data_IF_753850813066
#
_entry.id   IF_753850813066
#
_cell.length_a   1.000
_cell.length_b   1.000
_cell.length_c   1.000
_cell.angle_alpha   90.00
_cell.angle_beta   90.00
_cell.angle_gamma   90.00
#
_symmetry.space_group_name_H-M   'P 1'
#
loop_
_entity.id
_entity.type
_entity.pdbx_description
1 polymer ?
#
# COMPACT_ATOMS: atom_id res chain seq x y z
N UNK A 1 2.72 5.30 -8.17
CA UNK A 1 1.54 5.38 -7.20
C UNK A 1 0.34 4.47 -7.91
N UNK A 2 0.07 4.52 -8.99
CA UNK A 2 -1.15 3.86 -9.40
C UNK A 2 -1.65 2.19 -8.57
N UNK A 3 -0.39 1.45 -9.36
CA UNK A 3 -0.95 -0.16 -8.88
C UNK A 3 -0.86 -0.02 -7.41
N UNK A 4 0.24 0.74 -6.82
CA UNK A 4 -0.10 0.62 -5.19
C UNK A 4 -1.26 0.88 -4.34
N UNK A 5 -1.65 1.76 -5.08
CA UNK A 5 -2.94 2.84 -4.44
C UNK A 5 -4.42 1.53 -5.04
N UNK A 6 -4.52 0.96 -5.96
CA UNK A 6 -5.45 -0.44 -6.59
C UNK A 6 -5.16 -1.16 -5.31
N UNK A 7 -3.79 -1.83 -5.28
CA UNK A 7 -3.56 -3.51 -4.26
C UNK A 7 -4.33 -2.17 -3.18
N UNK A 8 -3.76 -1.75 -2.45
CA UNK A 8 -4.52 -1.18 -1.10
C UNK A 8 -5.68 -1.22 -1.26
N UNK A 9 -6.71 -0.20 -1.62
CA UNK A 9 -8.26 -0.90 -2.05
C UNK A 9 -8.53 -1.96 -2.13
N UNK A 10 -7.95 -2.80 -2.88
CA UNK A 10 -8.18 -4.05 -2.85
C UNK A 10 -8.34 -4.84 -1.67
N UNK A 11 -7.05 -4.73 -1.06
CA UNK A 11 -7.02 -5.11 0.46
C UNK A 11 -8.11 -4.91 1.19
N UNK A 12 -8.33 -3.94 1.11
CA UNK A 12 -9.51 -2.64 2.21
C UNK A 12 -10.73 -4.15 1.65
N UNK A 13 -10.80 -3.96 0.41
CA UNK A 13 -12.43 -4.19 0.04
C UNK A 13 -12.43 -6.25 0.10
N UNK A 14 -10.96 -7.24 0.39
CA UNK A 14 -10.97 -8.32 0.73
C UNK A 14 -10.69 -8.55 2.51
N UNK A 15 -10.39 -7.39 2.99
CA UNK A 15 -11.20 -7.45 4.60
C UNK A 15 -12.58 -7.36 4.92
N UNK A 16 -13.37 -6.16 4.23
CA UNK A 16 -14.59 -6.17 4.65
C UNK A 16 -15.48 -7.19 3.69
N UNK A 17 -15.04 -7.78 3.15
CA UNK A 17 -15.70 -9.07 2.69
C UNK A 17 -15.05 -10.59 3.89
N UNK A 18 -14.24 -9.92 4.71
CA UNK A 18 -13.85 -11.47 5.16
C UNK A 18 -13.14 -12.43 4.83
N UNK A 19 -12.66 -12.00 3.72
CA UNK A 19 -11.43 -13.00 2.96
C UNK A 19 -10.35 -12.87 3.35
N UNK A 20 -9.70 -12.06 3.77
CA UNK A 20 -9.11 -11.48 4.85
C UNK A 20 -8.71 -11.51 6.23
N UNK A 21 -7.83 -11.96 7.08
CA UNK A 21 -8.31 -11.67 8.78
C UNK A 21 -7.39 -10.46 8.84
N UNK A 22 -8.23 -9.65 10.13
CA UNK A 22 -7.38 -8.83 10.61
C UNK A 22 -6.35 -8.28 10.59
N UNK A 23 -5.30 -9.63 11.28
CA UNK A 23 -4.00 -9.37 11.71
C UNK A 23 -3.27 -9.37 10.09
N UNK A 24 -3.97 -10.06 9.03
CA UNK A 24 -2.90 -10.03 8.01
C UNK A 24 -3.10 -8.59 7.22
N UNK A 25 -4.72 -8.41 7.34
CA UNK A 25 -4.65 -7.21 6.50
C UNK A 25 -3.73 -6.63 6.97
N UNK A 26 -3.75 -6.01 8.07
CA UNK A 26 -3.06 -5.15 9.06
C UNK A 26 -1.41 -5.23 8.77
N UNK A 27 -0.89 -6.56 9.08
CA UNK A 27 0.33 -6.67 8.61
C UNK A 27 0.58 -5.92 7.09
N UNK A 28 0.22 -6.49 6.25
CA UNK A 28 0.45 -5.93 4.52
C UNK A 28 -0.11 -4.49 4.18
N UNK A 29 -1.41 -4.26 4.70
CA UNK A 29 -1.71 -2.94 4.71
C UNK A 29 -0.12 -1.67 5.02
N UNK A 30 0.50 -2.31 6.24
CA UNK A 30 1.13 -1.86 6.64
C UNK A 30 2.70 -1.59 5.80
N UNK A 31 2.98 -2.69 5.12
CA UNK A 31 4.01 -3.10 4.23
C UNK A 31 4.08 -2.27 2.82
N UNK A 32 2.28 -2.10 2.30
CA UNK A 32 2.33 -1.09 1.42
C UNK A 32 2.72 0.22 1.54
N UNK A 33 2.55 1.00 2.58
CA UNK A 33 2.45 1.93 3.23
C UNK A 33 4.23 2.35 3.12
N UNK A 34 4.99 1.39 3.52
CA UNK A 34 6.23 1.60 3.63
C UNK A 34 6.90 1.51 2.20
N UNK A 35 6.38 0.79 1.59
CA UNK A 35 6.42 0.95 0.00
C UNK A 35 6.31 2.08 -0.63
N UNK A 36 4.87 2.88 -0.32
CA UNK A 36 4.43 4.22 -0.16
C UNK A 36 5.38 5.44 -0.30
N UNK A 37 5.97 4.66 0.82
CA UNK A 37 6.72 6.23 1.56
C UNK A 37 8.44 6.26 0.69
N UNK A 38 9.07 4.61 0.29
CA UNK A 38 9.71 5.02 -0.11
C UNK A 38 9.97 5.44 -1.60
N UNK A 39 8.83 5.09 -2.60
CA UNK A 39 8.22 5.44 -3.98
C UNK A 39 8.05 7.10 -4.52
N UNK A 40 7.56 7.23 -2.54
CA UNK A 40 7.67 8.63 -3.01
C UNK A 40 8.84 9.82 -2.27
N UNK A 41 9.74 9.33 -1.77
CA UNK A 41 10.81 9.63 -1.52
C UNK A 41 11.76 9.60 -2.74
N UNK A 42 12.05 8.39 -3.16
CA UNK A 42 12.58 7.70 -4.91
C UNK A 42 11.90 8.99 -5.60
N UNK A 43 10.29 9.05 -6.16
CA UNK A 43 10.40 10.03 -7.00
C UNK A 43 10.35 11.86 -7.17
N UNK A 44 10.43 11.95 -5.60
CA UNK A 44 11.60 13.58 -5.16
C UNK A 44 13.09 12.88 -5.27
N UNK A 45 13.72 12.02 -5.46
CA UNK A 45 15.03 12.44 -5.62
C UNK A 45 15.34 12.45 -7.03
N UNK A 46 14.57 12.06 -8.00
CA UNK A 46 14.49 12.04 -8.90
C UNK A 46 14.07 13.27 -9.87
N UNK A 47 13.05 14.03 -8.83
CA UNK A 47 12.72 15.37 -9.74
C UNK A 47 12.78 16.60 -8.83
N UNK A 48 13.46 16.22 -7.94
CA UNK A 48 14.92 17.28 -7.31
C UNK A 48 16.10 17.80 -8.44
N UNK A 49 16.44 17.21 -9.75
CA UNK A 49 17.48 17.40 -10.39
C UNK A 49 17.17 17.67 -11.38
#
# INVERSE_FOLDING_TARGET
MGSLFELQTQLRIARNLEYIEEGKFNTVFEETREIERMLSAFIQSITDK
#
